data_IF_190138558791
#
_entry.id   IF_190138558791
#
_cell.length_a   1.000
_cell.length_b   1.000
_cell.length_c   1.000
_cell.angle_alpha   90.00
_cell.angle_beta   90.00
_cell.angle_gamma   90.00
#
_symmetry.space_group_name_H-M   'P 1'
#
loop_
_entity.id
_entity.type
_entity.pdbx_description
1 polymer ?
#
# COMPACT_ATOMS: atom_id res chain seq x y z
N UNK A 1 18.00 46.77 -5.97
CA UNK A 1 17.85 45.50 -4.71
C UNK A 1 16.47 44.46 -4.34
N UNK A 2 15.56 45.25 -5.04
CA UNK A 2 14.28 44.43 -5.27
C UNK A 2 14.29 43.54 -6.10
N UNK A 3 15.00 43.42 -7.22
CA UNK A 3 14.80 42.67 -8.08
C UNK A 3 15.71 41.25 -7.83
N UNK A 4 16.60 41.47 -7.21
CA UNK A 4 17.61 40.66 -6.24
C UNK A 4 16.80 39.78 -4.89
N UNK A 5 16.58 40.01 -4.38
CA UNK A 5 15.14 39.19 -3.78
C UNK A 5 14.42 38.86 -4.29
N UNK A 6 13.32 39.07 -5.65
CA UNK A 6 13.11 38.49 -6.10
C UNK A 6 13.00 37.32 -6.84
N UNK A 7 14.81 37.24 -6.76
CA UNK A 7 15.22 35.98 -7.98
C UNK A 7 15.38 35.25 -6.92
N UNK A 8 15.84 35.56 -5.41
CA UNK A 8 16.09 34.52 -4.23
C UNK A 8 15.00 33.86 -4.05
N UNK A 9 14.23 34.47 -3.91
CA UNK A 9 12.44 33.91 -3.25
C UNK A 9 12.26 32.98 -4.30
N UNK A 10 12.59 32.87 -5.85
CA UNK A 10 11.69 31.93 -6.60
C UNK A 10 13.12 30.59 -6.76
N UNK A 11 14.75 31.13 -6.12
CA UNK A 11 14.71 30.40 -6.13
C UNK A 11 14.68 29.24 -4.71
N UNK A 12 14.03 29.92 -3.87
CA UNK A 12 13.96 28.96 -2.67
C UNK A 12 12.63 28.43 -3.26
N UNK A 13 11.45 28.54 -3.70
CA UNK A 13 10.55 27.79 -4.24
C UNK A 13 10.84 26.30 -4.60
N UNK A 14 11.89 26.70 -5.48
CA UNK A 14 12.52 25.50 -6.46
C UNK A 14 12.95 23.98 -5.39
N UNK A 15 13.13 24.40 -4.20
CA UNK A 15 13.93 23.55 -3.44
C UNK A 15 12.76 22.30 -2.86
N UNK A 16 11.50 22.76 -2.72
CA UNK A 16 10.37 22.20 -1.58
C UNK A 16 9.58 21.29 -2.39
N UNK A 17 10.11 20.92 -3.83
CA UNK A 17 9.28 19.29 -4.49
C UNK A 17 10.08 18.11 -3.70
N UNK A 18 9.36 17.93 -2.44
CA UNK A 18 9.62 16.06 -2.02
C UNK A 18 8.86 15.54 -2.87
N UNK A 19 8.50 15.12 -4.10
CA UNK A 19 7.54 14.02 -4.74
C UNK A 19 7.35 12.96 -3.83
N UNK A 20 6.04 12.93 -3.23
CA UNK A 20 5.68 12.11 -2.73
C UNK A 20 4.75 11.25 -3.69
N UNK A 21 4.66 9.80 -3.92
CA UNK A 21 4.10 8.86 -4.96
C UNK A 21 3.20 8.17 -4.27
N UNK A 22 1.87 8.30 -4.45
CA UNK A 22 0.84 7.25 -3.87
C UNK A 22 0.80 6.53 -5.27
N UNK A 23 0.77 5.16 -5.24
CA UNK A 23 0.27 4.07 -6.24
C UNK A 23 -0.77 3.12 -5.20
N UNK A 24 -1.92 3.07 -5.90
CA UNK A 24 -2.98 2.35 -5.41
C UNK A 24 -2.58 0.74 -6.05
N UNK A 25 -2.55 -0.68 -5.09
CA UNK A 25 -2.71 -1.85 -5.27
C UNK A 25 -4.01 -2.39 -5.88
N UNK A 26 -4.12 -3.43 -6.99
CA UNK A 26 -5.28 -3.64 -7.57
C UNK A 26 -5.05 -5.55 -7.91
N UNK A 27 -5.85 -6.29 -7.94
CA UNK A 27 -5.64 -7.31 -7.90
C UNK A 27 -5.49 -7.67 -9.65
N UNK A 28 -5.68 -7.05 -10.32
CA UNK A 28 -5.29 -6.82 -11.95
C UNK A 28 -5.06 -5.71 -12.16
N UNK A 29 -4.66 -5.38 -13.74
CA UNK A 29 -4.56 -4.02 -13.54
C UNK A 29 -5.77 -3.38 -14.20
N UNK A 30 -6.85 -3.86 -14.68
CA UNK A 30 -7.99 -3.06 -14.79
C UNK A 30 -9.23 -3.22 -13.48
N UNK A 31 -8.69 -3.84 -12.91
CA UNK A 31 -9.46 -3.96 -11.57
C UNK A 31 -10.06 -2.87 -10.53
N UNK A 32 -11.07 -2.43 -10.18
CA UNK A 32 -11.09 -1.34 -9.29
C UNK A 32 -10.78 -1.35 -8.21
N UNK A 33 -10.32 -0.35 -7.46
CA UNK A 33 -9.37 -0.19 -6.22
C UNK A 33 -10.06 -0.71 -4.77
N UNK A 34 -10.65 -1.38 -5.06
CA UNK A 34 -11.72 -2.15 -4.13
C UNK A 34 -11.96 -3.52 -4.53
N UNK A 35 -11.78 -4.45 -3.87
CA UNK A 35 -11.84 -5.74 -3.73
C UNK A 35 -13.06 -6.52 -3.03
N UNK A 36 -13.79 -7.40 -3.30
CA UNK A 36 -14.71 -8.04 -1.94
C UNK A 36 -13.71 -9.17 -1.96
N UNK A 37 -13.47 -9.48 -0.99
CA UNK A 37 -13.21 -10.56 -0.17
C UNK A 37 -14.34 -11.55 0.63
N UNK A 38 -14.64 -12.39 -0.01
CA UNK A 38 -15.36 -13.82 0.58
C UNK A 38 -14.86 -14.69 1.43
N UNK A 39 -15.32 -15.24 2.41
CA UNK A 39 -15.29 -16.64 2.74
C UNK A 39 -13.72 -16.95 3.38
N UNK A 40 -13.58 -17.76 2.51
CA UNK A 40 -11.90 -17.85 3.65
C UNK A 40 -11.24 -18.09 1.85
N UNK A 41 -11.22 -17.72 1.26
CA UNK A 41 -11.22 -17.05 -0.15
C UNK A 41 -9.97 -16.09 -0.38
N UNK A 42 -8.33 -16.05 -0.26
CA UNK A 42 -7.33 -15.58 -0.07
C UNK A 42 -7.55 -14.08 -1.19
N UNK A 43 -7.44 -13.05 -1.21
CA UNK A 43 -7.57 -12.30 -2.26
C UNK A 43 -6.07 -11.36 -2.04
N UNK A 44 -5.93 -11.22 -3.03
CA UNK A 44 -4.46 -10.63 -3.66
C UNK A 44 -4.27 -8.89 -4.05
N UNK A 45 -3.79 -8.11 -3.76
CA UNK A 45 -3.55 -6.76 -4.86
C UNK A 45 -2.22 -6.73 -4.93
N UNK A 46 -1.99 -5.88 -6.23
CA UNK A 46 -0.09 -5.81 -5.98
C UNK A 46 -0.13 -4.27 -7.00
N UNK A 47 1.07 -3.95 -6.71
CA UNK A 47 1.62 -2.77 -7.57
C UNK A 47 3.17 -2.86 -7.81
N UNK A 48 3.30 -2.12 -9.24
CA UNK A 48 4.97 -2.30 -9.32
C UNK A 48 4.94 -0.29 -8.80
N UNK A 49 6.11 -0.43 -8.10
CA UNK A 49 6.64 1.41 -7.56
C UNK A 49 7.62 1.89 -9.05
N UNK A 50 8.71 0.85 -9.63
CA UNK A 50 8.90 1.09 -10.85
C UNK A 50 10.67 1.35 -10.08
N UNK A 51 10.86 1.56 -9.14
CA UNK A 51 12.66 2.19 -9.11
C UNK A 51 12.78 2.06 -7.22
N UNK A 52 13.74 1.70 -6.63
CA UNK A 52 14.51 1.83 -5.46
C UNK A 52 13.77 3.51 -4.62
N UNK A 53 13.22 3.41 -3.40
CA UNK A 53 13.23 4.53 -2.58
C UNK A 53 13.63 4.72 -1.43
N UNK A 54 13.90 5.59 -0.70
CA UNK A 54 14.22 5.61 0.49
C UNK A 54 13.40 5.32 1.73
N UNK A 55 11.75 5.32 1.44
CA UNK A 55 11.00 5.06 2.62
C UNK A 55 9.99 4.87 1.86
N UNK A 56 9.05 3.25 2.33
CA UNK A 56 7.84 3.59 1.52
C UNK A 56 6.88 2.84 2.96
N UNK A 57 5.38 3.49 2.60
CA UNK A 57 4.54 3.12 3.30
C UNK A 57 3.42 2.19 2.68
N UNK A 58 3.00 0.91 2.90
CA UNK A 58 1.91 -0.03 2.43
C UNK A 58 0.58 0.18 3.53
N UNK A 59 -0.39 0.98 2.98
CA UNK A 59 -1.84 0.93 3.63
C UNK A 59 -3.22 -0.24 3.53
N UNK A 60 -3.25 -0.67 4.07
CA UNK A 60 -4.68 -1.39 3.96
C UNK A 60 -5.31 -1.09 5.30
N UNK A 61 -6.66 -0.93 4.21
CA UNK A 61 -7.92 -0.38 4.64
C UNK A 61 -8.96 -2.10 4.54
N UNK A 62 -9.25 -2.65 5.29
CA UNK A 62 -10.47 -3.64 5.22
C UNK A 62 -11.62 -3.24 6.36
N UNK A 63 -12.86 -3.04 5.68
CA UNK A 63 -13.97 -2.72 5.97
C UNK A 63 -14.86 -3.68 5.76
N UNK A 64 -15.57 -4.01 6.80
CA UNK A 64 -16.52 -5.76 7.08
C UNK A 64 -17.97 -4.82 6.01
N UNK A 65 -18.11 -6.10 5.51
CA UNK A 65 -19.69 -5.87 4.46
C UNK A 65 -20.50 -7.08 5.54
N UNK A 66 -20.48 -8.49 5.77
CA UNK A 66 -21.07 -9.27 6.73
C UNK A 66 -19.91 -10.26 7.44
N UNK A 67 -20.40 -10.92 8.38
CA UNK A 67 -19.95 -11.78 9.44
C UNK A 67 -18.73 -11.04 10.17
N UNK A 68 -17.85 -11.65 10.78
CA UNK A 68 -16.41 -11.31 11.63
C UNK A 68 -15.56 -10.92 10.82
N UNK A 69 -15.04 -9.54 10.89
CA UNK A 69 -14.05 -9.70 10.11
C UNK A 69 -12.36 -10.16 11.33
N UNK A 70 -12.22 -11.38 10.49
CA UNK A 70 -11.09 -12.15 11.18
C UNK A 70 -10.42 -13.09 9.58
N UNK A 71 -8.64 -12.79 10.11
CA UNK A 71 -8.05 -12.96 9.18
C UNK A 71 -6.66 -12.69 9.49
N UNK A 72 -5.85 -12.97 8.31
CA UNK A 72 -3.84 -13.03 8.16
C UNK A 72 -3.80 -11.96 6.90
N UNK A 73 -3.62 -10.43 7.36
CA UNK A 73 -2.89 -9.49 6.28
C UNK A 73 -1.26 -10.10 5.88
N UNK A 74 -0.73 -9.81 4.70
CA UNK A 74 0.56 -10.72 4.19
C UNK A 74 0.61 -9.38 3.33
N UNK A 75 1.95 -8.88 3.86
CA UNK A 75 2.76 -8.48 2.82
C UNK A 75 3.96 -8.91 2.28
N UNK A 76 3.98 -8.85 0.70
CA UNK A 76 5.51 -9.36 0.44
C UNK A 76 5.86 -8.10 -0.74
N UNK A 77 7.05 -8.30 -1.05
CA UNK A 77 8.03 -7.99 -2.02
C UNK A 77 8.90 -8.68 -2.93
N UNK A 78 8.77 -7.97 -3.89
CA UNK A 78 9.45 -8.59 -5.14
C UNK A 78 10.24 -8.33 -6.36
N UNK A 79 11.42 -8.28 -6.89
CA UNK A 79 12.48 -7.63 -7.75
C UNK A 79 11.64 -7.84 -9.25
N UNK A 80 11.16 -9.11 -9.57
CA UNK A 80 10.90 -10.09 -10.79
C UNK A 80 9.38 -9.53 -11.05
N UNK A 81 8.62 -9.30 -9.73
CA UNK A 81 6.96 -9.32 -10.40
C UNK A 81 6.69 -11.00 -10.33
N UNK A 82 6.97 -12.02 -9.90
CA UNK A 82 7.05 -13.29 -10.01
C UNK A 82 7.14 -14.37 -9.01
N UNK A 83 8.54 -14.14 -8.26
CA UNK A 83 8.68 -14.45 -6.96
C UNK A 83 8.80 -13.25 -5.75
N UNK A 84 7.48 -13.43 -4.74
CA UNK A 84 7.35 -12.82 -3.98
C UNK A 84 7.51 -13.42 -2.96
N UNK A 85 8.85 -12.26 -1.72
CA UNK A 85 9.11 -12.67 -0.45
C UNK A 85 8.37 -12.14 0.36
N UNK A 86 7.69 -12.48 1.79
CA UNK A 86 7.13 -12.33 2.91
C UNK A 86 8.20 -11.05 3.48
N UNK A 87 7.54 -9.76 3.54
CA UNK A 87 7.87 -9.16 4.42
C UNK A 87 7.20 -8.09 6.01
N UNK A 88 5.81 -8.44 5.43
CA UNK A 88 5.29 -8.37 7.06
C UNK A 88 4.52 -9.56 7.07
N UNK A 89 3.80 -9.44 8.37
CA UNK A 89 2.11 -10.20 8.61
C UNK A 89 1.67 -9.50 10.00
N UNK A 90 0.33 -9.54 9.78
CA UNK A 90 -0.75 -8.80 10.72
C UNK A 90 -2.38 -10.05 11.04
N UNK A 91 -2.09 -10.59 12.25
CA UNK A 91 -3.29 -10.79 12.50
C UNK A 91 -4.73 -9.31 12.31
N UNK A 92 -5.80 -9.79 11.62
CA UNK A 92 -6.94 -9.08 12.07
C UNK A 92 -7.84 -9.59 12.40
N UNK A 93 -8.28 -9.03 13.94
CA UNK A 93 -9.30 -9.57 15.13
C UNK A 93 -10.21 -9.01 14.57
N UNK A 94 -11.58 -9.35 14.68
CA UNK A 94 -13.05 -9.03 14.86
C UNK A 94 -13.47 -7.10 15.50
N UNK A 95 -13.25 -6.64 13.98
CA UNK A 95 -13.51 -5.17 13.88
C UNK A 95 -14.38 -4.97 12.96
N UNK A 96 -15.04 -3.66 13.16
CA UNK A 96 -15.83 -3.42 11.84
C UNK A 96 -15.38 -2.65 10.35
N UNK A 97 -13.95 -1.99 11.45
CA UNK A 97 -13.13 -1.70 10.00
C UNK A 97 -11.23 -1.77 10.59
N UNK A 98 -10.66 -2.61 9.68
CA UNK A 98 -9.44 -2.55 10.12
C UNK A 98 -8.14 -1.97 9.21
N UNK A 99 -7.56 -0.67 9.48
CA UNK A 99 -6.50 -0.31 9.30
C UNK A 99 -5.33 -0.38 10.03
N UNK A 100 -4.37 -0.52 8.84
CA UNK A 100 -2.95 -0.70 8.83
C UNK A 100 -2.10 -0.07 8.19
N UNK A 101 -1.21 0.63 8.87
CA UNK A 101 0.32 1.09 7.72
C UNK A 101 1.64 0.35 8.00
N UNK A 102 2.09 -0.24 6.99
CA UNK A 102 3.73 -1.16 7.26
C UNK A 102 4.63 -0.64 6.30
N UNK A 103 5.35 0.48 7.32
CA UNK A 103 6.85 1.13 6.70
C UNK A 103 7.64 0.36 6.89
N UNK A 104 8.33 0.63 5.35
CA UNK A 104 8.96 -0.44 4.94
C UNK A 104 10.59 0.57 4.92
N UNK A 105 11.64 0.57 5.23
CA UNK A 105 12.79 1.51 5.10
C UNK A 105 14.12 0.75 5.39
N UNK A 106 14.93 0.43 4.51
CA UNK A 106 14.68 1.03 3.03
C UNK A 106 14.02 0.03 2.01
N UNK A 107 13.52 0.65 1.43
CA UNK A 107 12.75 0.46 -0.11
C UNK A 107 13.38 -1.11 -1.03
N UNK A 108 13.94 -2.44 -0.26
CA UNK A 108 13.97 -3.38 -1.57
C UNK A 108 14.01 -3.45 -3.00
N UNK A 109 12.23 -3.69 -3.11
CA UNK A 109 12.00 -4.05 -3.87
C UNK A 109 11.20 -3.06 -4.65
N UNK A 110 10.55 -3.80 -6.18
CA UNK A 110 10.16 -2.86 -7.59
C UNK A 110 8.80 -3.39 -6.89
N UNK A 111 8.23 -4.10 -6.71
CA UNK A 111 6.82 -4.85 -6.92
C UNK A 111 6.35 -5.61 -5.30
N UNK A 112 4.81 -4.57 -5.06
CA UNK A 112 4.97 -4.84 -3.79
C UNK A 112 3.48 -5.60 -4.07
N UNK A 113 3.02 -6.31 -2.80
CA UNK A 113 1.71 -7.24 -2.90
C UNK A 113 1.37 -7.19 -1.57
N UNK A 114 -0.26 -7.33 -1.15
CA UNK A 114 -0.82 -7.43 -0.47
C UNK A 114 -1.23 -8.56 -0.13
N UNK A 115 -1.39 -9.56 0.34
CA UNK A 115 -2.63 -10.71 0.57
C UNK A 115 -3.62 -10.63 1.79
N UNK A 116 -4.57 -10.89 1.72
CA UNK A 116 -5.94 -10.97 2.58
C UNK A 116 -6.25 -12.54 2.76
N UNK A 117 -6.10 -12.96 3.60
CA UNK A 117 -6.57 -14.31 4.16
C UNK A 117 -7.28 -14.35 5.31
N UNK A 118 -8.55 -14.27 4.58
CA UNK A 118 -10.09 -14.23 5.52
C UNK A 118 -9.94 -15.66 6.44
N UNK A 119 -10.76 -15.62 7.73
CA UNK A 119 -11.34 -17.04 8.39
C UNK A 119 -12.98 -16.93 8.89
N UNK A 120 -13.18 -17.79 8.30
CA UNK A 120 -14.71 -18.18 8.68
C UNK A 120 -15.60 -17.98 8.02
N UNK A 121 -17.26 -17.53 7.61
CA UNK A 121 -17.55 -17.12 6.71
C UNK A 121 -18.24 -15.55 6.56
N UNK A 122 -17.29 -14.74 6.34
CA UNK A 122 -17.67 -13.29 6.15
C UNK A 122 -17.68 -12.60 4.85
N UNK A 123 -17.59 -11.66 4.65
CA UNK A 123 -17.35 -10.59 3.34
C UNK A 123 -16.62 -9.19 3.73
N UNK A 124 -15.72 -9.19 3.26
CA UNK A 124 -14.87 -8.05 3.40
C UNK A 124 -14.52 -7.26 2.19
N UNK A 125 -14.86 -5.60 1.92
CA UNK A 125 -13.96 -4.84 0.99
C UNK A 125 -12.26 -4.77 1.64
N UNK A 126 -11.44 -5.25 0.81
CA UNK A 126 -10.21 -4.64 0.98
C UNK A 126 -9.81 -3.25 -0.33
N UNK A 127 -9.04 -2.45 0.63
CA UNK A 127 -8.51 -1.63 -0.75
C UNK A 127 -7.15 -1.61 0.04
N UNK A 128 -5.76 -1.69 -0.98
CA UNK A 128 -4.24 -1.00 -0.52
C UNK A 128 -3.68 -0.11 -1.03
N UNK A 129 -2.88 0.82 -0.68
CA UNK A 129 -2.09 1.63 -1.70
C UNK A 129 -0.87 1.72 -0.58
N UNK A 130 0.48 1.81 -1.91
CA UNK A 130 1.76 2.42 -1.39
C UNK A 130 1.91 3.80 -1.05
N UNK A 131 2.42 4.51 0.25
CA UNK A 131 2.89 5.52 -0.17
C UNK A 131 4.53 5.74 -0.21
N UNK A 132 5.29 6.23 -1.61
CA UNK A 132 7.08 6.23 -0.90
C UNK A 132 7.71 7.23 -1.00
N UNK A 133 8.18 7.80 -0.77
CA UNK A 133 9.18 8.94 -0.39
C UNK A 133 10.58 8.81 -1.05
N UNK A 134 10.72 10.16 -1.66
CA UNK A 134 12.08 10.50 -1.91
C UNK A 134 13.03 11.21 -1.14
#
# INVERSE_FOLDING_TARGET
MKTLIMCLCLALLSVGAYAQKVAVLKSTYNATVEDTVTNTTPKTQQVGVGQYWPAASIKVDLTRISGTLAGMLRTFGSFDNVNFVKTDSATVTNAATYKRSLDISPTKYNFYRVTYTPTGTMSTKMRSQIEVKK
#
